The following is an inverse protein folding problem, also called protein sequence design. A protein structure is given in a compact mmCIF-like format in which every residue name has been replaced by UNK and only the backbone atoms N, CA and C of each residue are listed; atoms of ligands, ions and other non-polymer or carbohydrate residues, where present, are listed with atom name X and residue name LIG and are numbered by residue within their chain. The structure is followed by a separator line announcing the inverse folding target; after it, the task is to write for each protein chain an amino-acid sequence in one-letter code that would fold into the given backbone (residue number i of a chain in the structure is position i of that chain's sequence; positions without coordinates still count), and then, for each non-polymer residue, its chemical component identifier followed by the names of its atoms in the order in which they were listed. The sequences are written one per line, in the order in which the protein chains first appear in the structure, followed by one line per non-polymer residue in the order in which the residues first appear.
data_IF_210691310490
#
_entry.id   IF_210691310490
#
_cell.length_a   1.000
_cell.length_b   1.000
_cell.length_c   1.000
_cell.angle_alpha   90.00
_cell.angle_beta   90.00
_cell.angle_gamma   90.00
#
_symmetry.space_group_name_H-M   'P 1'
#
loop_
_entity.id
_entity.type
_entity.pdbx_description
1 polymer ?
#
# COMPACT_ATOMS: atom_id res chain seq x y z
N UNK A 1 12.47 5.64 5.29
CA UNK A 1 12.34 4.73 6.60
C UNK A 1 10.89 4.16 7.26
N UNK A 2 11.37 3.13 7.73
CA UNK A 2 9.86 2.64 8.18
C UNK A 2 10.31 2.61 9.60
N UNK A 3 8.52 3.65 10.42
CA UNK A 3 8.21 3.97 11.85
C UNK A 3 9.01 2.80 12.58
N UNK A 4 9.68 3.19 13.61
CA UNK A 4 10.67 2.40 14.87
C UNK A 4 9.20 1.33 15.52
N UNK A 5 8.06 1.51 15.50
CA UNK A 5 7.32 0.86 16.25
C UNK A 5 6.91 -0.64 15.77
N UNK A 6 7.21 -0.44 14.53
CA UNK A 6 6.92 -1.46 13.52
C UNK A 6 8.23 -2.82 13.49
N UNK A 7 7.97 -3.62 13.17
CA UNK A 7 9.05 -4.62 13.46
C UNK A 7 10.06 -4.25 12.38
N UNK A 8 11.27 -5.51 11.98
CA UNK A 8 12.00 -4.90 10.83
C UNK A 8 11.77 -4.91 9.96
N UNK A 9 12.33 -4.03 8.53
CA UNK A 9 11.80 -4.10 7.57
C UNK A 9 11.38 -5.53 6.64
N UNK A 10 12.33 -6.26 7.04
CA UNK A 10 11.80 -7.46 6.27
C UNK A 10 10.95 -8.22 6.49
N UNK A 11 10.69 -8.33 7.70
CA UNK A 11 9.62 -8.94 8.41
C UNK A 11 7.82 -8.16 7.90
N UNK A 12 7.92 -6.96 7.81
CA UNK A 12 6.95 -6.09 7.09
C UNK A 12 6.81 -6.30 5.69
N UNK A 13 7.51 -6.62 5.38
CA UNK A 13 7.75 -6.63 3.58
C UNK A 13 7.12 -8.51 3.06
N UNK A 14 7.91 -9.22 4.32
CA UNK A 14 7.35 -10.29 3.78
C UNK A 14 5.46 -10.99 4.16
N UNK A 15 5.22 -10.37 5.18
CA UNK A 15 3.90 -10.29 5.26
C UNK A 15 3.12 -9.31 4.02
N UNK A 16 3.34 -8.67 3.51
CA UNK A 16 2.66 -7.79 3.10
C UNK A 16 3.50 -8.10 1.56
N UNK A 17 4.18 -9.01 0.89
CA UNK A 17 4.39 -9.92 -0.25
C UNK A 17 3.40 -11.17 -0.10
N UNK A 18 3.30 -12.00 0.95
CA UNK A 18 2.40 -12.91 0.85
C UNK A 18 0.79 -12.49 0.78
N UNK A 19 0.81 -11.20 1.70
CA UNK A 19 -0.78 -10.80 1.36
C UNK A 19 -1.14 -10.19 -0.43
N UNK A 20 -0.39 -9.73 -0.39
CA UNK A 20 -0.37 -9.16 -2.35
C UNK A 20 -0.70 -10.49 -2.83
N UNK A 21 0.44 -11.57 -2.92
CA UNK A 21 0.17 -12.86 -3.91
C UNK A 21 -0.82 -13.60 -3.49
N UNK A 22 -1.38 -14.16 -2.32
CA UNK A 22 -2.47 -14.64 -1.80
C UNK A 22 -3.62 -14.35 -2.14
N UNK A 23 -3.56 -12.57 -2.24
CA UNK A 23 -5.19 -11.48 -2.15
C UNK A 23 -5.84 -11.48 -1.01
N UNK A 24 -4.86 -11.41 0.28
CA UNK A 24 -5.29 -10.52 0.86
C UNK A 24 -5.55 -9.20 1.01
N UNK A 25 -4.36 -8.80 0.34
CA UNK A 25 -4.69 -7.41 0.10
C UNK A 25 -5.63 -7.13 -0.85
N UNK A 26 -5.82 -7.41 -1.87
CA UNK A 26 -7.22 -7.18 -2.55
C UNK A 26 -8.89 -7.31 -1.81
N UNK A 27 -8.52 -8.24 -1.04
CA UNK A 27 -9.71 -8.74 0.16
C UNK A 27 -10.21 -7.55 1.24
N UNK A 28 -8.86 -6.94 1.76
CA UNK A 28 -8.79 -5.97 2.37
C UNK A 28 -9.32 -4.82 2.13
N UNK A 29 -8.68 -4.46 1.10
CA UNK A 29 -9.07 -3.03 0.36
C UNK A 29 -10.69 -3.15 -0.67
N UNK A 30 -11.09 -4.07 -0.92
CA UNK A 30 -12.70 -4.14 -1.37
C UNK A 30 -13.23 -4.10 0.14
N UNK A 31 -13.47 -4.62 1.57
CA UNK A 31 -13.71 -4.21 2.88
C UNK A 31 -14.02 -3.13 3.12
N UNK A 32 -12.88 -2.43 3.07
CA UNK A 32 -12.63 -0.60 3.44
C UNK A 32 -13.60 -0.01 2.56
N UNK A 33 -13.48 -0.39 0.85
CA UNK A 33 -14.39 0.36 0.16
C UNK A 33 -15.45 0.06 -0.07
N UNK A 34 -15.86 -0.62 0.45
CA UNK A 34 -17.44 -0.66 0.77
C UNK A 34 -18.14 0.13 2.12
N UNK A 35 -17.52 -0.51 2.89
CA UNK A 35 -17.43 0.26 4.12
C UNK A 35 -17.73 2.51 3.92
N UNK A 36 -16.97 2.37 3.44
CA UNK A 36 -16.57 4.05 3.31
C UNK A 36 -17.64 4.53 2.36
N UNK A 37 -18.24 3.76 1.01
CA UNK A 37 -19.16 3.88 0.63
C UNK A 37 -20.70 3.58 1.11
N UNK A 38 -20.73 2.71 1.47
CA UNK A 38 -22.09 2.52 2.46
C UNK A 38 -22.00 4.10 3.92
N UNK A 39 -20.95 4.22 4.48
CA UNK A 39 -21.11 5.45 5.06
C UNK A 39 -21.08 6.61 4.39
N UNK A 40 -21.02 6.51 3.17
CA UNK A 40 -21.22 7.93 2.28
C UNK A 40 -22.65 7.86 2.03
N UNK A 41 -23.31 6.89 2.00
CA UNK A 41 -24.82 6.73 1.70
C UNK A 41 -25.01 6.50 0.00
N UNK A 42 -23.93 5.96 -0.43
CA UNK A 42 -23.54 4.95 -1.50
C UNK A 42 -23.46 3.92 -1.82
N UNK A 43 -23.97 3.68 -2.89
CA UNK A 43 -24.11 1.53 -3.32
C UNK A 43 -22.85 1.33 -2.60
N UNK A 44 -22.48 0.32 -2.52
CA UNK A 44 -21.00 -0.91 -2.00
C UNK A 44 -19.96 -0.72 -3.04
N UNK A 45 -20.61 -1.26 -3.98
CA UNK A 45 -20.27 -1.65 -5.22
C UNK A 45 -20.59 -0.42 -5.98
N UNK A 46 -19.37 0.66 -6.55
CA UNK A 46 -19.44 1.57 -7.52
C UNK A 46 -19.73 1.24 -8.98
N UNK A 47 -20.26 1.65 -9.77
CA UNK A 47 -20.84 1.51 -11.15
C UNK A 47 -19.33 2.08 -12.09
N UNK A 48 -18.59 3.15 -11.72
CA UNK A 48 -17.49 3.59 -12.38
C UNK A 48 -16.10 3.16 -11.83
N UNK A 49 -15.21 3.42 -12.10
CA UNK A 49 -13.82 3.23 -11.58
C UNK A 49 -12.78 4.59 -11.91
N UNK A 50 -12.24 5.31 -11.57
CA UNK A 50 -11.35 5.99 -11.78
C UNK A 50 -9.51 5.88 -11.48
N UNK A 51 -8.71 5.34 -12.39
CA UNK A 51 -7.45 5.24 -12.05
C UNK A 51 -6.76 6.81 -12.87
N UNK A 52 -6.13 6.70 -11.49
CA UNK A 52 -4.62 8.00 -11.37
C UNK A 52 -3.63 7.21 -11.12
N UNK A 53 -2.74 7.81 -11.56
CA UNK A 53 -1.52 7.60 -11.11
C UNK A 53 -0.56 8.76 -10.54
N UNK A 54 -0.29 8.95 -9.72
CA UNK A 54 0.83 9.95 -8.39
C UNK A 54 2.32 9.05 -8.62
N UNK A 55 3.30 10.33 -8.95
CA UNK A 55 4.38 10.29 -8.96
C UNK A 55 4.72 10.65 -7.63
N UNK A 56 5.76 9.62 -7.11
CA UNK A 56 6.41 10.19 -5.74
C UNK A 56 7.80 10.55 -5.85
N UNK A 57 8.25 11.82 -5.75
CA UNK A 57 9.74 12.31 -5.87
C UNK A 57 10.51 11.41 -4.84
N UNK A 58 11.35 10.97 -5.20
CA UNK A 58 12.07 9.95 -4.24
C UNK A 58 13.30 10.94 -4.32
N UNK A 59 14.05 10.99 -3.53
CA UNK A 59 15.29 11.82 -2.95
C UNK A 59 16.34 10.65 -3.47
N UNK A 60 17.14 10.96 -4.73
CA UNK A 60 18.14 10.38 -4.72
C UNK A 60 19.17 10.22 -2.93
N UNK A 61 19.59 9.09 -2.46
CA UNK A 61 19.97 8.65 -2.03
C UNK A 61 21.14 8.17 -3.05
N UNK A 62 21.97 8.79 -3.61
CA UNK A 62 23.47 8.00 -4.26
C UNK A 62 24.09 7.74 -3.63
N UNK A 63 24.70 6.42 -3.57
CA UNK A 63 25.19 6.25 -2.00
C UNK A 63 27.02 6.23 -2.95
N UNK A 64 26.81 7.73 -2.52
CA UNK A 64 28.67 8.35 -2.33
C UNK A 64 29.25 7.71 -1.16
N UNK A 65 29.51 6.37 -1.30
CA UNK A 65 31.73 6.69 -0.93
C UNK A 65 32.35 5.50 -1.87
N UNK A 66 32.96 5.42 -2.43
CA UNK A 66 34.31 4.53 -2.77
C UNK A 66 35.58 4.45 -1.84
N UNK A 67 35.65 2.95 -2.10
CA UNK A 67 37.29 2.54 -1.33
C UNK A 67 37.12 2.26 -0.32
N UNK A 68 37.88 0.73 0.24
CA UNK A 68 39.14 0.21 -0.12
C UNK A 68 39.24 -1.09 -1.32
#
# INVERSE_FOLDING_TARGET
MLPHDLLPRSTVYDYFARWRDDGTWATILKALREQIRRQAGREPTPSAACIDSQSVKTTEMGGGRARL
#
